data_IF_806556403346
#
_entry.id   IF_806556403346
#
_cell.length_a   1.000
_cell.length_b   1.000
_cell.length_c   1.000
_cell.angle_alpha   90.00
_cell.angle_beta   90.00
_cell.angle_gamma   90.00
#
_symmetry.space_group_name_H-M   'P 1'
#
loop_
_entity.id
_entity.type
_entity.pdbx_description
1 polymer ?
#
# COMPACT_ATOMS: atom_id res chain seq x y z
N UNK A 1 9.62 -11.37 -8.37
CA UNK A 1 10.63 -10.95 -8.52
C UNK A 1 10.69 -9.56 -8.61
N UNK A 2 11.49 -9.33 -8.62
CA UNK A 2 12.10 -7.87 -8.58
C UNK A 2 11.73 -7.14 -9.86
N UNK A 3 11.65 -5.32 -8.98
CA UNK A 3 10.80 -4.86 -10.55
C UNK A 3 12.48 -4.56 -11.17
N UNK A 4 13.59 -4.71 -10.75
CA UNK A 4 14.78 -4.46 -11.61
C UNK A 4 15.54 -5.60 -12.66
N UNK A 5 14.16 -6.65 -12.08
CA UNK A 5 14.64 -8.16 -13.29
C UNK A 5 13.29 -8.14 -14.21
N UNK A 6 12.00 -7.44 -13.92
CA UNK A 6 11.22 -7.14 -15.32
C UNK A 6 11.69 -5.78 -16.25
N UNK A 7 12.58 -4.99 -15.32
CA UNK A 7 12.94 -4.04 -16.05
C UNK A 7 14.00 -4.73 -17.36
N UNK A 8 15.21 -5.76 -16.68
CA UNK A 8 15.90 -6.30 -17.29
C UNK A 8 15.22 -7.22 -18.83
N UNK A 9 14.60 -7.95 -18.33
CA UNK A 9 13.65 -8.58 -18.91
C UNK A 9 12.97 -8.39 -20.13
N UNK A 10 12.54 -6.91 -19.89
CA UNK A 10 11.58 -6.11 -21.22
C UNK A 10 12.59 -6.03 -22.38
N UNK A 11 14.15 -6.16 -22.16
CA UNK A 11 14.57 -6.19 -23.66
C UNK A 11 14.32 -4.70 -24.50
N UNK A 12 14.14 -3.51 -23.85
CA UNK A 12 13.59 -2.57 -24.25
C UNK A 12 12.77 -2.40 -24.90
N UNK A 13 11.53 -2.99 -24.39
CA UNK A 13 10.33 -2.85 -24.48
C UNK A 13 9.81 -1.95 -23.69
N UNK A 14 8.90 -1.35 -23.86
CA UNK A 14 7.83 0.09 -22.40
C UNK A 14 7.18 -1.12 -21.70
N UNK A 15 7.49 -0.92 -20.51
CA UNK A 15 6.76 -1.53 -19.57
C UNK A 15 5.17 -0.60 -19.03
N UNK A 16 3.98 -1.44 -18.68
CA UNK A 16 3.37 -0.42 -18.35
C UNK A 16 3.22 -0.72 -16.68
N UNK A 17 3.30 0.04 -15.66
CA UNK A 17 2.67 -0.55 -14.17
C UNK A 17 0.83 0.17 -14.11
N UNK A 18 0.81 -0.10 -12.88
CA UNK A 18 -0.35 0.57 -11.94
C UNK A 18 -0.14 0.80 -11.06
N UNK A 19 -0.16 2.06 -10.61
CA UNK A 19 -0.53 2.75 -8.96
C UNK A 19 -2.06 2.61 -9.05
N UNK A 20 -2.44 1.62 -7.74
CA UNK A 20 -3.67 1.66 -7.22
C UNK A 20 -3.79 2.30 -5.69
N UNK A 21 -4.44 2.71 -5.48
CA UNK A 21 -5.43 3.36 -4.39
C UNK A 21 -6.17 2.24 -3.42
N UNK A 22 -5.72 2.08 -2.22
CA UNK A 22 -6.61 1.31 -1.18
C UNK A 22 -8.19 1.93 -1.01
N UNK A 23 -8.64 0.86 -0.81
CA UNK A 23 -9.99 1.37 -0.55
C UNK A 23 -10.29 2.06 0.70
N UNK A 24 -11.46 2.48 0.99
CA UNK A 24 -12.40 3.15 2.05
C UNK A 24 -12.36 1.94 3.09
N UNK A 25 -12.50 2.37 4.64
CA UNK A 25 -12.36 1.49 5.28
C UNK A 25 -14.23 1.20 5.28
N UNK A 26 -14.62 0.20 5.22
CA UNK A 26 -15.77 -0.18 5.30
C UNK A 26 -16.14 -1.23 3.59
N UNK A 27 -15.16 -0.74 2.43
CA UNK A 27 -15.38 -1.26 1.22
C UNK A 27 -14.59 -2.97 1.84
N UNK A 28 -15.26 -3.96 0.43
CA UNK A 28 -13.90 -4.83 0.89
C UNK A 28 -13.71 -5.06 -0.36
N UNK A 29 -13.22 -6.60 -0.55
CA UNK A 29 -12.18 -6.82 -1.20
C UNK A 29 -12.60 -6.86 -3.04
N UNK A 30 -13.96 -7.17 -3.25
CA UNK A 30 -14.65 -7.46 -4.15
C UNK A 30 -14.50 -6.16 -5.02
N UNK A 31 -14.83 -4.84 -4.36
CA UNK A 31 -14.21 -3.52 -4.76
C UNK A 31 -13.08 -3.21 -5.53
N UNK A 32 -12.28 -3.49 -4.67
CA UNK A 32 -10.69 -3.55 -5.48
C UNK A 32 -10.84 -4.27 -6.98
N UNK A 33 -10.74 -5.67 -6.42
CA UNK A 33 -10.74 -6.69 -7.49
C UNK A 33 -11.85 -6.44 -8.89
N UNK A 34 -12.91 -5.50 -8.55
CA UNK A 34 -14.16 -4.93 -9.85
C UNK A 34 -13.10 -4.27 -10.47
N UNK A 35 -12.60 -3.12 -9.70
CA UNK A 35 -11.85 -1.94 -10.60
C UNK A 35 -10.53 -2.59 -11.03
N UNK A 36 -10.05 -3.46 -10.95
CA UNK A 36 -8.70 -3.92 -11.31
C UNK A 36 -8.60 -5.15 -12.41
N UNK A 37 -9.97 -5.77 -12.49
CA UNK A 37 -10.31 -7.19 -13.53
C UNK A 37 -9.66 -5.80 -14.74
N UNK A 38 -10.13 -4.86 -14.90
CA UNK A 38 -10.61 -4.58 -16.79
C UNK A 38 -8.88 -4.04 -17.05
N UNK A 39 -8.25 -3.98 -15.60
CA UNK A 39 -6.75 -3.20 -16.10
C UNK A 39 -5.66 -4.50 -16.15
N UNK A 40 -5.92 -5.58 -15.73
CA UNK A 40 -5.48 -6.74 -15.82
C UNK A 40 -4.79 -7.16 -17.06
N UNK A 41 -6.17 -6.60 -17.95
CA UNK A 41 -5.81 -7.27 -19.78
C UNK A 41 -4.64 -6.56 -19.91
N UNK A 42 -4.28 -5.61 -19.82
CA UNK A 42 -2.32 -5.19 -20.06
C UNK A 42 -1.58 -5.56 -19.38
N UNK A 43 -1.62 -7.38 -18.67
CA UNK A 43 -0.35 -7.97 -17.82
C UNK A 43 0.37 -6.72 -17.62
N UNK A 44 0.54 -5.91 -16.66
CA UNK A 44 1.36 -5.34 -15.69
C UNK A 44 2.37 -5.90 -14.88
N UNK A 45 3.49 -6.27 -15.58
CA UNK A 45 4.39 -6.58 -14.76
C UNK A 45 4.63 -6.38 -12.62
N UNK A 46 4.29 -5.81 -12.64
CA UNK A 46 3.79 -5.31 -10.87
C UNK A 46 2.86 -4.22 -10.72
N UNK A 47 2.69 -4.09 -9.65
CA UNK A 47 1.44 -2.89 -9.46
C UNK A 47 1.93 -2.20 -8.31
N UNK A 48 1.89 -1.40 -8.13
CA UNK A 48 2.24 -0.30 -6.44
C UNK A 48 0.70 -0.09 -6.09
N UNK A 49 1.15 0.31 -4.74
CA UNK A 49 0.12 0.04 -3.55
C UNK A 49 0.64 1.23 -2.72
N UNK A 50 -0.23 2.51 -2.88
CA UNK A 50 0.10 3.74 -2.58
C UNK A 50 -0.12 3.63 -0.71
N UNK A 51 0.74 3.74 0.43
CA UNK A 51 0.10 3.93 1.78
C UNK A 51 -0.37 5.10 2.18
N UNK A 52 -1.64 5.07 2.68
CA UNK A 52 -1.92 6.31 3.30
C UNK A 52 -2.09 6.18 5.04
N UNK A 53 -1.42 7.33 5.60
CA UNK A 53 -0.73 7.07 7.19
C UNK A 53 -2.60 7.37 7.72
N UNK A 54 -2.51 6.66 8.93
CA UNK A 54 -3.54 7.09 10.41
C UNK A 54 -3.52 9.30 10.42
N UNK A 55 -4.86 9.50 10.41
CA UNK A 55 -5.26 10.63 11.04
C UNK A 55 -5.89 10.65 12.05
N UNK A 56 -5.35 11.57 12.77
CA UNK A 56 -5.84 12.19 14.26
C UNK A 56 -6.97 13.29 13.86
N UNK A 57 -7.91 12.40 14.71
CA UNK A 57 -9.36 13.25 15.29
C UNK A 57 -8.97 13.44 16.78
N UNK A 58 -9.75 14.76 17.16
CA UNK A 58 -9.75 15.02 18.17
C UNK A 58 -10.97 14.92 18.12
N UNK A 59 -11.76 14.67 19.62
CA UNK A 59 -13.12 14.07 19.91
C UNK A 59 -13.60 15.32 22.00
N UNK A 60 -14.46 16.00 21.64
CA UNK A 60 -14.52 16.63 22.62
C UNK A 60 -14.91 15.73 23.99
N UNK A 61 -14.37 15.42 24.90
CA UNK A 61 -15.13 15.07 26.11
C UNK A 61 -16.47 15.53 27.00
N UNK A 62 -16.63 14.72 27.69
CA UNK A 62 -18.04 15.67 29.08
C UNK A 62 -17.15 16.87 29.64
N UNK A 63 -15.96 16.45 30.15
CA UNK A 63 -15.16 17.33 30.80
C UNK A 63 -13.96 18.50 29.95
N UNK A 64 -15.04 18.53 28.85
CA UNK A 64 -14.17 19.68 28.34
C UNK A 64 -13.10 19.56 27.74
N UNK A 65 -12.45 18.60 27.77
CA UNK A 65 -11.35 18.09 26.97
C UNK A 65 -11.32 17.47 26.19
N UNK A 66 -10.10 17.70 25.02
CA UNK A 66 -10.13 16.66 23.84
C UNK A 66 -9.14 15.85 23.86
N UNK A 67 -9.79 14.37 23.55
CA UNK A 67 -9.32 13.62 23.32
C UNK A 67 -8.66 12.91 21.91
N UNK A 68 -7.46 13.09 21.91
CA UNK A 68 -6.84 12.75 20.66
C UNK A 68 -6.91 11.09 20.13
N UNK A 69 -7.42 11.02 18.97
CA UNK A 69 -7.89 9.64 18.66
C UNK A 69 -7.15 9.57 17.61
N UNK A 70 -5.94 8.52 17.06
CA UNK A 70 -5.84 7.85 15.73
C UNK A 70 -6.55 7.05 14.84
N UNK A 71 -7.13 7.44 13.58
CA UNK A 71 -8.61 6.70 12.47
C UNK A 71 -7.40 6.62 11.25
N UNK A 72 -7.57 5.31 11.28
CA UNK A 72 -7.62 4.41 10.17
C UNK A 72 -8.58 4.30 8.85
N UNK A 73 -8.54 5.73 8.03
CA UNK A 73 -9.25 5.16 6.99
C UNK A 73 -8.73 4.22 6.10
N UNK A 74 -7.88 3.65 5.59
CA UNK A 74 -7.77 2.67 4.49
C UNK A 74 -7.19 1.60 5.05
N UNK A 75 -7.35 0.24 4.63
CA UNK A 75 -6.48 -0.97 4.79
C UNK A 75 -4.77 -0.19 4.19
N UNK A 76 -3.87 -1.22 5.34
CA UNK A 76 -2.95 -0.88 5.19
C UNK A 76 -1.90 -1.75 3.78
N UNK A 77 -0.98 -1.25 3.22
CA UNK A 77 -0.13 -1.55 1.83
C UNK A 77 0.10 -3.52 2.22
N UNK A 78 0.67 -3.51 3.42
CA UNK A 78 0.70 -5.28 3.49
C UNK A 78 0.00 -6.21 2.84
N UNK A 79 -1.14 -5.88 3.59
CA UNK A 79 -2.82 -6.61 3.41
C UNK A 79 -2.91 -6.33 2.16
N UNK A 80 -3.33 -5.74 1.42
CA UNK A 80 -3.63 -5.12 0.12
C UNK A 80 -2.95 -5.72 -0.68
N UNK A 81 -1.43 -5.87 -0.76
CA UNK A 81 -0.19 -6.37 -1.59
C UNK A 81 -0.35 -7.96 -1.64
N UNK A 82 -0.28 -8.28 -0.36
CA UNK A 82 -0.76 -10.15 0.37
C UNK A 82 -1.96 -10.39 -0.99
N UNK A 83 -3.49 -9.44 -1.14
CA UNK A 83 -4.53 -9.98 -1.93
C UNK A 83 -4.41 -9.81 -3.11
N UNK A 84 -3.83 -9.04 -3.30
CA UNK A 84 -3.22 -8.98 -4.97
C UNK A 84 -2.61 -9.89 -5.50
N UNK A 85 -1.06 -10.01 -5.12
CA UNK A 85 -0.53 -11.03 -5.07
C UNK A 85 -1.15 -12.66 -5.43
N UNK A 86 -1.74 -12.80 -3.89
CA UNK A 86 -2.46 -14.09 -3.95
C UNK A 86 -3.16 -13.87 -5.46
N UNK A 87 -4.55 -13.26 -5.46
CA UNK A 87 -5.47 -13.51 -6.67
C UNK A 87 -4.76 -12.98 -7.87
N UNK A 88 -3.77 -12.04 -8.33
CA UNK A 88 -3.53 -11.99 -9.87
C UNK A 88 -2.50 -12.56 -10.22
N UNK A 89 -1.64 -12.97 -9.16
CA UNK A 89 -0.17 -13.82 -9.20
C UNK A 89 0.57 -12.87 -9.62
N UNK A 90 1.00 -11.45 -9.63
CA UNK A 90 1.53 -10.76 -10.03
C UNK A 90 2.44 -10.22 -9.09
N UNK A 91 3.18 -9.07 -9.57
CA UNK A 91 4.36 -8.67 -8.20
C UNK A 91 3.60 -7.10 -7.93
N UNK A 92 4.14 -7.01 -6.57
CA UNK A 92 3.29 -5.75 -5.88
C UNK A 92 4.80 -5.07 -4.99
N UNK A 93 4.47 -3.70 -4.77
CA UNK A 93 5.36 -2.82 -4.58
C UNK A 93 4.64 -2.00 -3.44
N UNK A 94 4.72 -2.44 -2.69
CA UNK A 94 4.35 -1.63 -1.04
C UNK A 94 5.04 -0.01 -1.08
N UNK A 95 3.84 1.15 -1.36
CA UNK A 95 4.68 1.92 -0.71
C UNK A 95 4.58 2.09 0.97
N UNK A 96 5.66 2.45 1.67
CA UNK A 96 5.92 2.47 3.03
C UNK A 96 6.54 4.35 3.12
N UNK A 97 5.84 4.66 3.79
CA UNK A 97 5.94 6.09 4.28
C UNK A 97 7.10 6.23 5.51
N UNK A 98 7.88 6.84 5.35
CA UNK A 98 9.00 6.51 6.17
C UNK A 98 8.86 7.54 7.25
N UNK A 99 8.22 8.98 7.26
CA UNK A 99 7.39 9.91 7.83
C UNK A 99 6.42 9.32 8.73
N UNK A 100 5.62 8.33 8.01
CA UNK A 100 4.66 7.86 9.10
C UNK A 100 5.06 7.12 9.96
N UNK A 101 6.08 6.34 9.63
CA UNK A 101 6.25 5.12 10.70
C UNK A 101 6.95 5.11 11.51
N UNK A 102 7.30 5.04 12.54
CA UNK A 102 8.65 4.46 14.04
C UNK A 102 9.20 3.20 13.24
N UNK A 103 10.61 3.21 13.78
CA UNK A 103 11.52 1.99 13.38
C UNK A 103 11.25 0.74 13.56
N UNK A 104 10.20 0.42 14.65
CA UNK A 104 9.80 -0.84 15.13
C UNK A 104 8.80 -1.24 13.68
N UNK A 105 7.79 -0.03 13.88
CA UNK A 105 6.57 -0.25 12.59
C UNK A 105 7.31 -0.30 10.96
N UNK A 106 8.22 0.35 10.74
CA UNK A 106 9.18 -0.13 9.87
C UNK A 106 9.37 -1.45 9.63
N UNK A 107 9.98 -2.16 10.80
CA UNK A 107 10.32 -3.14 10.54
C UNK A 107 9.51 -4.44 10.60
N UNK A 108 8.65 -4.09 11.33
CA UNK A 108 7.67 -5.49 11.15
C UNK A 108 6.93 -5.19 10.09
N UNK A 109 6.26 -4.44 9.12
CA UNK A 109 5.91 -4.00 7.59
C UNK A 109 6.94 -4.89 6.70
N UNK A 110 7.96 -4.86 6.81
CA UNK A 110 9.17 -5.45 6.50
C UNK A 110 9.04 -7.06 6.38
N UNK A 111 9.27 -7.70 7.96
CA UNK A 111 8.86 -8.54 8.16
C UNK A 111 8.28 -9.48 7.76
N UNK A 112 6.57 -8.73 7.87
CA UNK A 112 5.51 -9.32 6.84
C UNK A 112 5.94 -9.38 5.42
N UNK A 113 5.91 -8.18 4.78
CA UNK A 113 6.26 -8.63 3.60
C UNK A 113 7.16 -9.38 3.01
N UNK A 114 8.28 -9.76 3.98
CA UNK A 114 9.59 -11.10 3.71
C UNK A 114 8.94 -12.04 3.38
N UNK A 115 7.92 -12.45 4.82
CA UNK A 115 6.77 -13.59 4.84
C UNK A 115 6.14 -13.63 3.65
N UNK A 116 5.28 -12.88 3.04
CA UNK A 116 4.29 -12.76 2.03
C UNK A 116 5.40 -13.15 0.29
N UNK A 117 6.63 -13.32 0.58
CA UNK A 117 7.51 -13.18 -0.99
C UNK A 117 7.31 -12.02 -1.25
N UNK A 118 6.88 -10.73 -0.82
CA UNK A 118 7.18 -9.88 -1.78
C UNK A 118 8.40 -9.14 -1.82
N UNK A 119 8.95 -8.48 -2.62
CA UNK A 119 10.25 -8.86 -2.68
C UNK A 119 10.62 -7.22 -2.99
N UNK A 120 9.83 -6.12 -2.67
CA UNK A 120 9.59 -4.76 -3.39
C UNK A 120 9.37 -3.72 -2.53
N UNK A 121 10.10 -2.83 -2.00
CA UNK A 121 9.18 -1.64 -1.74
C UNK A 121 9.13 -0.59 -2.14
N UNK A 122 8.66 0.26 -2.45
CA UNK A 122 8.82 1.96 -2.79
C UNK A 122 8.80 2.77 -0.94
N UNK A 123 9.98 3.06 -0.59
CA UNK A 123 10.18 4.30 0.36
C UNK A 123 9.99 5.27 -0.02
N UNK A 124 9.17 6.25 1.02
CA UNK A 124 8.59 7.67 0.24
C UNK A 124 9.23 8.18 1.45
N UNK A 125 9.95 9.47 1.76
CA UNK A 125 9.65 10.11 2.60
C UNK A 125 8.19 10.37 3.40
N UNK A 126 7.04 11.00 2.35
CA UNK A 126 5.76 11.14 2.53
C UNK A 126 5.95 12.36 2.92
N UNK A 127 4.50 13.18 2.50
CA UNK A 127 4.09 14.57 3.24
C UNK A 127 4.02 14.88 4.52
N UNK A 128 4.65 16.45 4.53
CA UNK A 128 4.76 16.57 5.80
C UNK A 128 3.09 16.99 6.31
N UNK A 129 3.03 16.42 7.55
CA UNK A 129 1.99 16.39 8.56
C UNK A 129 1.64 17.88 8.76
N UNK A 130 0.05 18.54 8.20
CA UNK A 130 -0.44 19.42 8.56
C UNK A 130 -0.83 19.46 9.78
N UNK A 131 -0.36 20.31 10.76
CA UNK A 131 -0.73 20.80 12.12
C UNK A 131 -2.09 21.40 12.15
#
# INVERSE_FOLDING_TARGET
MKVIDHIKNANGRTLFSLEILPPLKGENIRTLFDNMDPLMEFKPPFIDVTYHREEYVYKKKENGLLEKRSTRKRPGTVGICAAIQNHYKVDTVPHIICGGFNKEETENALIDLQFLGIDNVLALQGDAIKS
#
